data_IF_152271783841
#
_entry.id   IF_152271783841
#
_cell.length_a   1.000
_cell.length_b   1.000
_cell.length_c   1.000
_cell.angle_alpha   90.00
_cell.angle_beta   90.00
_cell.angle_gamma   90.00
#
_symmetry.space_group_name_H-M   'P 1'
#
loop_
_entity.id
_entity.type
_entity.pdbx_description
1 polymer ?
#
# COMPACT_ATOMS: atom_id res chain seq x y z
N UNK A 1 -24.11 -6.68 -2.36
CA UNK A 1 -23.66 -8.26 -2.75
C UNK A 1 -23.77 -9.06 -1.45
N UNK A 2 -23.62 -10.21 -1.38
CA UNK A 2 -23.90 -10.89 0.37
C UNK A 2 -21.82 -11.53 0.55
N UNK A 3 -21.68 -10.42 1.34
CA UNK A 3 -20.36 -10.34 2.54
C UNK A 3 -19.89 -11.77 2.96
N UNK A 4 -20.87 -12.45 2.84
CA UNK A 4 -20.50 -13.84 3.49
C UNK A 4 -19.75 -15.15 2.80
N UNK A 5 -20.73 -14.98 1.49
CA UNK A 5 -20.05 -15.56 0.44
C UNK A 5 -18.57 -15.34 0.52
N UNK A 6 -18.48 -14.12 0.17
CA UNK A 6 -17.19 -13.81 -0.26
C UNK A 6 -16.26 -14.13 0.81
N UNK A 7 -16.51 -14.09 2.15
CA UNK A 7 -15.82 -14.56 3.41
C UNK A 7 -15.16 -16.16 2.73
N UNK A 8 -16.54 -16.62 2.90
CA UNK A 8 -16.30 -18.03 2.58
C UNK A 8 -15.24 -18.61 1.43
N UNK A 9 -15.27 -18.07 -0.07
CA UNK A 9 -14.38 -17.99 -0.71
C UNK A 9 -12.84 -17.44 -0.17
N UNK A 10 -12.85 -16.67 0.93
CA UNK A 10 -11.04 -15.97 1.08
C UNK A 10 -11.28 -17.53 2.13
N UNK A 11 -11.47 -17.84 2.69
CA UNK A 11 -11.47 -18.91 3.56
C UNK A 11 -10.70 -19.84 3.29
N UNK A 12 -11.57 -20.13 2.25
CA UNK A 12 -10.71 -21.30 1.14
C UNK A 12 -9.52 -21.75 0.89
N UNK A 13 -8.34 -20.75 1.34
CA UNK A 13 -7.07 -20.10 1.19
C UNK A 13 -6.46 -20.31 -0.01
N UNK A 14 -7.09 -20.36 -1.21
CA UNK A 14 -7.24 -20.83 -2.97
C UNK A 14 -7.17 -19.39 -3.47
N UNK A 15 -6.12 -19.26 -4.08
CA UNK A 15 -5.94 -17.84 -4.51
C UNK A 15 -6.92 -17.22 -5.50
N UNK A 16 -7.14 -18.20 -6.43
CA UNK A 16 -8.03 -17.84 -7.47
C UNK A 16 -9.07 -17.61 -6.92
N UNK A 17 -10.06 -18.65 -6.38
CA UNK A 17 -11.28 -18.31 -5.39
C UNK A 17 -11.18 -16.93 -4.91
N UNK A 18 -10.44 -16.72 -3.84
CA UNK A 18 -9.71 -15.25 -3.47
C UNK A 18 -10.04 -14.06 -4.61
N UNK A 19 -9.49 -14.24 -5.63
CA UNK A 19 -9.20 -13.12 -6.16
C UNK A 19 -10.77 -12.91 -7.36
N UNK A 20 -11.30 -13.76 -7.24
CA UNK A 20 -12.60 -13.88 -8.23
C UNK A 20 -13.72 -13.34 -7.40
N UNK A 21 -13.76 -13.68 -6.27
CA UNK A 21 -14.27 -13.00 -4.96
C UNK A 21 -14.31 -11.15 -4.66
N UNK A 22 -12.83 -10.63 -4.33
CA UNK A 22 -12.25 -10.02 -4.25
C UNK A 22 -12.43 -8.76 -5.53
N UNK A 23 -12.38 -9.32 -6.61
CA UNK A 23 -12.32 -8.38 -7.80
C UNK A 23 -14.21 -8.54 -8.44
N UNK A 24 -14.87 -9.23 -7.89
CA UNK A 24 -16.12 -8.67 -7.38
C UNK A 24 -16.75 -8.05 -6.87
N UNK A 25 -16.19 -8.16 -5.52
CA UNK A 25 -16.52 -7.24 -4.23
C UNK A 25 -15.82 -5.77 -4.55
N UNK A 26 -14.65 -5.29 -4.97
CA UNK A 26 -13.92 -3.76 -5.78
C UNK A 26 -14.67 -3.54 -6.91
N UNK A 27 -14.87 -4.61 -7.15
CA UNK A 27 -16.22 -3.23 -8.67
C UNK A 27 -17.49 -2.92 -8.16
N UNK A 28 -18.07 -3.69 -7.66
CA UNK A 28 -19.46 -3.36 -6.84
C UNK A 28 -18.86 -2.01 -5.41
N UNK A 29 -18.23 -2.36 -4.69
CA UNK A 29 -17.81 -1.42 -3.85
C UNK A 29 -17.12 -0.16 -4.00
N UNK A 30 -16.49 0.05 -4.85
CA UNK A 30 -15.24 0.99 -5.64
C UNK A 30 -15.60 2.19 -5.41
N UNK A 31 -16.52 2.50 -5.47
CA UNK A 31 -17.53 3.92 -5.48
C UNK A 31 -18.20 4.29 -4.02
N UNK A 32 -18.51 2.90 -2.96
CA UNK A 32 -18.76 3.04 -1.93
C UNK A 32 -17.93 3.90 -1.12
N UNK A 33 -18.57 5.19 -0.42
CA UNK A 33 -18.08 5.89 0.87
C UNK A 33 -19.19 5.97 2.09
N UNK A 34 -20.34 5.28 2.19
CA UNK A 34 -21.28 4.67 3.34
C UNK A 34 -21.32 3.16 3.71
N UNK A 35 -20.99 3.18 4.99
CA UNK A 35 -21.24 1.65 5.22
C UNK A 35 -21.83 0.96 6.20
N UNK A 36 -23.02 0.30 5.73
CA UNK A 36 -24.22 -0.64 7.02
C UNK A 36 -23.39 -0.88 7.76
N UNK A 37 -23.73 -0.49 9.23
CA UNK A 37 -22.94 -1.03 10.74
C UNK A 37 -23.52 -2.40 11.11
N UNK A 38 -24.49 -3.05 10.34
CA UNK A 38 -25.37 -4.38 10.83
C UNK A 38 -23.44 -5.22 9.93
N UNK A 39 -23.35 -5.08 9.21
CA UNK A 39 -22.04 -5.64 8.58
C UNK A 39 -20.82 -5.70 8.69
N UNK A 40 -20.38 -4.55 10.02
CA UNK A 40 -19.16 -4.14 10.82
C UNK A 40 -18.60 -5.63 11.05
N UNK A 41 -18.87 -6.37 11.64
CA UNK A 41 -18.12 -7.75 11.66
C UNK A 41 -17.87 -8.68 10.52
N UNK A 42 -17.99 -8.62 9.69
CA UNK A 42 -17.86 -9.04 8.11
C UNK A 42 -17.02 -8.55 7.55
N UNK A 43 -17.15 -7.02 7.63
CA UNK A 43 -16.30 -6.15 6.96
C UNK A 43 -14.79 -6.49 8.18
N UNK A 44 -14.53 -6.35 8.61
CA UNK A 44 -13.79 -6.53 9.73
C UNK A 44 -12.70 -8.06 9.70
N UNK A 45 -13.76 -9.20 9.83
CA UNK A 45 -13.09 -10.29 8.87
C UNK A 45 -12.79 -10.40 7.87
N UNK A 46 -13.25 -9.39 6.78
CA UNK A 46 -12.79 -9.42 5.63
C UNK A 46 -11.42 -9.26 5.94
N UNK A 47 -11.28 -8.15 6.12
CA UNK A 47 -10.01 -7.12 6.39
C UNK A 47 -8.94 -8.30 6.81
N UNK A 48 -8.80 -9.26 8.24
CA UNK A 48 -8.37 -10.13 8.52
C UNK A 48 -7.81 -10.69 7.66
N UNK A 49 -8.58 -11.53 7.01
CA UNK A 49 -8.30 -12.34 5.99
C UNK A 49 -7.24 -11.98 4.82
N UNK A 50 -7.62 -10.57 4.03
CA UNK A 50 -7.11 -10.01 2.80
C UNK A 50 -5.62 -9.33 3.30
N UNK A 51 -5.43 -9.28 4.85
CA UNK A 51 -4.14 -8.71 5.16
C UNK A 51 -3.48 -10.42 5.84
N UNK A 52 -3.46 -10.98 5.90
CA UNK A 52 -3.42 -12.75 5.97
C UNK A 52 -3.00 -13.59 5.13
N UNK A 53 -3.89 -12.63 3.69
CA UNK A 53 -3.22 -13.50 2.46
C UNK A 53 -2.26 -12.20 2.17
N UNK A 54 -1.78 -11.05 1.98
CA UNK A 54 -0.86 -10.12 1.91
C UNK A 54 -0.02 -10.49 2.57
N UNK A 55 0.29 -11.42 3.39
CA UNK A 55 1.58 -11.86 4.46
C UNK A 55 1.99 -12.95 3.56
N UNK A 56 1.81 -13.46 2.56
CA UNK A 56 1.90 -14.78 1.74
C UNK A 56 2.68 -14.26 0.14
N UNK A 57 3.02 -14.74 -0.51
CA UNK A 57 3.50 -14.69 -2.08
C UNK A 57 2.25 -14.90 -2.73
N UNK A 58 1.64 -14.13 -3.58
CA UNK A 58 0.67 -13.77 -4.51
C UNK A 58 1.14 -13.80 -6.08
N UNK A 59 0.04 -14.15 -6.65
CA UNK A 59 0.22 -13.86 -7.77
C UNK A 59 -0.51 -12.28 -7.69
N UNK A 60 0.05 -11.63 -9.24
CA UNK A 60 0.53 -10.07 -9.10
C UNK A 60 -1.51 -9.22 -9.15
N UNK A 61 -2.26 -10.11 -10.06
CA UNK A 61 -3.64 -9.89 -10.28
C UNK A 61 -4.52 -9.83 -8.48
N UNK A 62 -3.63 -11.10 -8.03
CA UNK A 62 -4.61 -11.35 -6.56
C UNK A 62 -3.67 -10.10 -5.47
N UNK A 63 -2.39 -9.55 -5.69
CA UNK A 63 -2.04 -9.07 -4.58
C UNK A 63 -3.02 -7.45 -5.17
N UNK A 64 -2.89 -7.37 -6.20
CA UNK A 64 -3.73 -5.82 -6.57
C UNK A 64 -5.26 -5.87 -6.16
N UNK A 65 -6.19 -6.79 -5.91
CA UNK A 65 -7.26 -7.05 -5.90
C UNK A 65 -7.34 -6.89 -4.46
N UNK A 66 -6.46 -7.47 -3.37
CA UNK A 66 -6.35 -7.73 -2.06
C UNK A 66 -6.13 -5.60 -1.97
N UNK A 67 -5.16 -4.80 -1.74
CA UNK A 67 -5.03 -3.58 -1.96
C UNK A 67 -5.87 -2.64 -2.06
N UNK A 68 -6.80 -2.85 -3.27
CA UNK A 68 -7.95 -2.61 -3.57
C UNK A 68 -9.16 -2.31 -2.64
N UNK A 69 -9.19 -4.06 -2.49
CA UNK A 69 -10.34 -3.98 -1.46
C UNK A 69 -9.91 -3.50 0.19
N UNK A 70 -8.76 -3.01 0.77
CA UNK A 70 -8.27 -2.22 1.48
C UNK A 70 -8.60 -1.25 1.33
N UNK A 71 -8.22 -0.79 0.71
CA UNK A 71 -8.39 0.50 0.09
C UNK A 71 -9.67 1.23 0.35
N UNK A 72 -10.67 -0.07 -0.12
CA UNK A 72 -12.05 0.15 0.13
C UNK A 72 -12.53 0.52 1.39
N UNK A 73 -12.17 -1.04 2.03
CA UNK A 73 -12.36 -1.31 3.95
C UNK A 73 -11.96 -0.29 4.68
N UNK A 74 -10.66 0.43 4.56
CA UNK A 74 -10.41 1.71 5.10
C UNK A 74 -10.95 2.69 5.01
N UNK A 75 -12.01 3.43 3.87
CA UNK A 75 -12.82 4.31 4.05
C UNK A 75 -13.64 4.02 4.92
N UNK A 76 -13.67 2.86 5.82
CA UNK A 76 -14.85 2.89 6.88
C UNK A 76 -14.09 3.12 7.97
N UNK A 77 -14.34 4.54 8.96
CA UNK A 77 -13.38 4.40 9.75
C UNK A 77 -13.81 3.72 11.27
N UNK A 78 -14.49 2.82 10.81
CA UNK A 78 -15.40 2.03 12.26
C UNK A 78 -14.96 0.46 12.42
N UNK A 79 -14.31 0.25 11.12
CA UNK A 79 -13.75 -1.07 10.74
C UNK A 79 -12.59 -1.26 10.45
N UNK A 80 -11.28 -0.41 11.02
CA UNK A 80 -9.88 -0.08 10.86
C UNK A 80 -9.31 -1.09 11.51
N UNK A 81 -9.63 -1.56 12.81
CA UNK A 81 -9.31 -2.68 13.49
C UNK A 81 -8.05 -3.66 12.52
N UNK A 82 -8.40 -4.29 11.28
CA UNK A 82 -7.86 -5.41 10.88
C UNK A 82 -6.52 -4.68 10.64
N UNK A 83 -6.43 -3.52 10.27
CA UNK A 83 -5.16 -2.51 9.19
C UNK A 83 -4.23 -2.20 10.46
N UNK A 84 -4.58 -1.80 11.73
CA UNK A 84 -3.60 -0.98 12.92
C UNK A 84 -2.88 -1.74 13.59
N UNK A 85 -2.68 -2.97 13.50
CA UNK A 85 -1.51 -3.49 13.85
C UNK A 85 -0.52 -3.36 13.31
N UNK A 86 1.04 -3.70 14.15
CA UNK A 86 2.16 -3.39 13.65
C UNK A 86 2.77 -3.87 12.37
N UNK A 87 2.45 -5.41 12.25
CA UNK A 87 2.59 -6.14 11.46
C UNK A 87 1.54 -5.84 9.95
N UNK A 88 0.62 -5.39 10.48
CA UNK A 88 -0.46 -4.77 8.87
C UNK A 88 0.17 -3.35 8.31
N UNK A 89 0.68 -2.76 9.42
CA UNK A 89 1.30 -1.51 8.52
C UNK A 89 2.49 -1.99 8.19
N UNK A 90 3.56 -2.51 8.33
CA UNK A 90 4.55 -2.95 7.79
C UNK A 90 4.32 -3.58 6.30
N UNK A 91 3.25 -4.26 6.56
CA UNK A 91 2.70 -5.44 5.41
C UNK A 91 2.49 -4.38 3.87
N UNK A 92 1.86 -3.29 4.61
CA UNK A 92 1.40 -2.20 3.77
C UNK A 92 2.45 -1.08 3.72
N UNK A 93 3.64 -1.03 4.00
CA UNK A 93 4.66 -0.01 3.68
C UNK A 93 5.55 -0.50 3.12
N UNK A 94 5.73 -2.28 2.95
CA UNK A 94 6.80 -2.62 2.10
C UNK A 94 5.61 -2.49 0.72
N UNK A 95 4.56 -3.35 0.19
CA UNK A 95 3.75 -2.77 -0.97
C UNK A 95 3.93 -1.41 -1.39
N UNK A 96 3.59 -0.37 -0.62
CA UNK A 96 3.64 1.38 -0.68
C UNK A 96 5.15 1.46 -1.25
N UNK A 97 6.12 0.78 -0.67
CA UNK A 97 7.80 0.87 -1.15
C UNK A 97 8.30 2.02 -0.51
N UNK A 98 8.07 2.06 0.42
CA UNK A 98 8.36 3.15 2.09
C UNK A 98 8.50 2.52 3.31
N UNK A 99 9.04 0.82 2.88
CA UNK A 99 9.38 0.65 4.31
C UNK A 99 10.66 0.74 4.45
N UNK A 100 11.10 1.35 5.44
CA UNK A 100 13.10 1.16 5.81
C UNK A 100 13.21 0.01 6.46
N UNK A 101 14.24 -0.68 5.77
CA UNK A 101 14.59 -1.55 6.04
C UNK A 101 14.97 -1.86 6.83
N UNK A 102 14.54 -2.68 8.08
CA UNK A 102 15.48 -3.31 8.97
C UNK A 102 16.33 -4.39 7.83
N UNK A 103 17.56 -4.37 8.49
CA UNK A 103 18.51 -5.06 7.12
C UNK A 103 18.54 -6.48 7.25
N UNK A 104 17.60 -7.25 7.75
CA UNK A 104 17.60 -8.70 7.84
C UNK A 104 16.53 -9.37 6.81
N UNK A 105 15.87 -9.20 6.44
CA UNK A 105 14.34 -9.80 6.08
C UNK A 105 14.06 -9.61 4.10
N UNK A 106 15.19 -9.11 2.96
CA UNK A 106 14.30 -9.23 2.20
C UNK A 106 15.15 -10.23 1.15
N UNK A 107 14.46 -11.51 0.13
CA UNK A 107 15.63 -12.05 -0.71
C UNK A 107 15.70 -10.92 -1.39
N UNK A 108 17.37 -10.60 -2.32
CA UNK A 108 17.98 -10.01 -3.19
C UNK A 108 17.54 -10.23 -4.52
N UNK A 109 16.50 -10.09 -5.22
CA UNK A 109 16.22 -10.07 -6.99
C UNK A 109 16.89 -9.14 -7.32
N UNK A 110 17.83 -9.50 -7.80
CA UNK A 110 18.94 -8.70 -9.06
C UNK A 110 19.22 -7.33 -8.85
N UNK A 111 20.40 -7.20 -8.15
CA UNK A 111 20.73 -5.64 -8.55
C UNK A 111 22.22 -6.10 -8.68
N UNK A 112 22.18 -6.77 -10.14
CA UNK A 112 24.22 -7.09 -10.35
C UNK A 112 24.56 -6.07 -11.34
N UNK A 113 25.20 -5.14 -11.25
CA UNK A 113 26.04 -4.15 -11.70
C UNK A 113 26.71 -4.99 -12.51
N UNK A 114 26.74 -4.83 -14.00
CA UNK A 114 27.36 -5.44 -14.61
C UNK A 114 27.47 -4.21 -16.09
N UNK A 115 28.68 -3.96 -16.42
CA UNK A 115 29.41 -2.88 -17.83
C UNK A 115 28.51 -3.40 -18.77
N UNK A 116 28.33 -1.96 -20.08
CA UNK A 116 28.08 -1.98 -20.91
C UNK A 116 29.27 -2.79 -22.02
N UNK A 117 28.38 -3.18 -23.13
CA UNK A 117 29.23 -3.31 -24.48
C UNK A 117 27.55 -3.21 -25.65
N UNK A 118 28.17 -2.40 -26.26
CA UNK A 118 27.14 -2.57 -27.69
C UNK A 118 26.71 -3.81 -28.25
N UNK A 119 25.26 -3.14 -29.15
CA UNK A 119 25.13 -3.75 -30.14
C UNK A 119 23.63 -3.33 -30.31
N UNK A 120 23.58 -2.90 -32.00
CA UNK A 120 22.51 -2.70 -32.74
C UNK A 120 21.36 -3.57 -33.25
N UNK A 121 20.37 -3.05 -33.00
CA UNK A 121 18.70 -3.81 -33.48
C UNK A 121 17.78 -4.60 -32.89
N UNK A 122 17.29 -4.25 -32.13
CA UNK A 122 15.91 -5.25 -32.56
C UNK A 122 14.68 -4.40 -31.96
N UNK A 123 13.85 -4.05 -32.44
CA UNK A 123 12.60 -3.33 -31.77
C UNK A 123 11.99 -3.93 -30.75
N UNK A 124 11.87 -3.18 -29.83
CA UNK A 124 11.28 -3.20 -28.32
C UNK A 124 10.17 -2.54 -28.34
N UNK A 125 9.01 -3.56 -28.42
CA UNK A 125 7.58 -3.31 -28.02
C UNK A 125 7.37 -4.21 -26.94
N UNK A 126 6.56 -3.47 -25.69
CA UNK A 126 7.08 -2.79 -25.06
C UNK A 126 7.42 -3.36 -23.30
N UNK A 127 8.33 -3.05 -22.52
CA UNK A 127 8.38 -3.22 -21.33
C UNK A 127 7.92 -2.68 -20.19
N UNK A 128 6.61 -1.46 -20.85
CA UNK A 128 5.47 -0.77 -19.89
C UNK A 128 4.56 -1.88 -18.97
N UNK A 129 4.18 -2.59 -19.45
CA UNK A 129 3.05 -3.18 -18.79
C UNK A 129 3.61 -3.78 -17.29
N UNK A 130 4.65 -4.13 -17.00
CA UNK A 130 5.25 -4.85 -15.60
C UNK A 130 5.28 -3.29 -14.63
N UNK A 131 5.97 -2.61 -15.40
CA UNK A 131 6.47 -0.95 -14.37
C UNK A 131 4.88 -0.78 -13.99
N UNK A 132 3.70 -0.84 -15.15
CA UNK A 132 2.78 0.52 -14.51
C UNK A 132 2.05 -0.63 -13.77
N UNK A 133 2.65 -1.94 -13.42
CA UNK A 133 1.37 -2.41 -12.33
C UNK A 133 2.03 -2.93 -11.27
N UNK A 134 3.62 -2.48 -10.85
CA UNK A 134 3.87 -2.04 -9.69
C UNK A 134 3.76 -0.71 -9.41
N UNK A 135 3.26 0.25 -10.12
CA UNK A 135 3.26 1.30 -9.96
C UNK A 135 1.79 1.41 -9.20
N UNK A 136 0.53 0.81 -9.68
CA UNK A 136 -0.89 0.69 -9.18
C UNK A 136 -0.56 -0.11 -7.87
N UNK A 137 0.15 -0.93 -7.81
CA UNK A 137 -0.18 -1.98 -6.28
C UNK A 137 0.35 -0.85 -5.00
N UNK A 138 1.58 0.35 -5.44
CA UNK A 138 2.33 0.95 -4.71
C UNK A 138 0.89 2.30 -4.26
N UNK A 139 -0.03 2.49 -5.21
CA UNK A 139 -0.59 3.74 -5.48
C UNK A 139 -2.12 3.05 -4.39
N UNK A 140 -2.29 1.84 -4.54
CA UNK A 140 -3.58 1.38 -3.83
C UNK A 140 -3.14 1.11 -2.72
N UNK A 141 -1.81 0.92 -2.13
CA UNK A 141 -1.08 0.81 -1.08
C UNK A 141 -1.22 2.39 -0.09
N UNK A 142 -0.35 3.71 -0.72
CA UNK A 142 -0.35 4.65 0.11
C UNK A 142 -1.55 4.92 0.33
N UNK A 143 -3.01 5.14 -1.11
CA UNK A 143 -4.15 4.85 -0.62
C UNK A 143 -4.71 4.94 0.68
N UNK A 144 -4.45 3.55 0.95
CA UNK A 144 -5.01 2.86 2.18
C UNK A 144 -4.36 2.73 3.52
N UNK A 145 -2.66 3.28 3.33
CA UNK A 145 -2.44 4.34 4.59
C UNK A 145 -2.77 5.15 4.67
N UNK A 146 -3.38 6.42 3.89
CA UNK A 146 -3.91 7.53 4.12
C UNK A 146 -5.34 7.45 4.20
N UNK A 147 -5.96 6.85 4.34
CA UNK A 147 -7.19 6.51 4.96
C UNK A 147 -7.16 6.02 6.32
N UNK A 148 -5.88 5.12 6.67
CA UNK A 148 -6.30 4.68 7.62
C UNK A 148 -5.13 5.97 9.24
N UNK A 149 -4.71 6.39 8.44
CA UNK A 149 -4.07 7.45 9.58
C UNK A 149 -5.22 8.69 9.55
N UNK A 150 -5.94 8.75 8.66
CA UNK A 150 -6.57 9.90 8.94
C UNK A 150 -7.89 10.03 9.82
N UNK A 151 -7.97 8.60 10.46
CA UNK A 151 -9.34 8.23 11.28
C UNK A 151 -8.66 7.31 12.80
N UNK A 152 -7.22 6.75 12.66
CA UNK A 152 -6.73 6.63 13.70
C UNK A 152 -5.90 6.51 14.47
N UNK A 153 -5.68 6.63 15.32
CA UNK A 153 -4.63 7.34 16.01
C UNK A 153 -3.52 6.29 16.42
N UNK A 154 -3.89 5.02 16.43
CA UNK A 154 -3.26 3.74 16.77
C UNK A 154 -1.80 3.65 15.81
N UNK A 155 -2.68 3.61 14.87
CA UNK A 155 -1.96 3.51 13.28
C UNK A 155 -1.01 4.73 12.93
N UNK A 156 -1.36 6.20 13.47
CA UNK A 156 -0.66 7.11 13.29
C UNK A 156 0.60 6.77 14.61
N UNK A 157 0.53 6.05 15.35
CA UNK A 157 1.70 5.99 16.16
C UNK A 157 2.28 4.82 15.64
N UNK A 158 2.47 3.77 15.28
CA UNK A 158 2.59 2.75 14.43
C UNK A 158 3.56 3.29 12.83
N UNK A 159 2.78 4.07 12.20
CA UNK A 159 3.46 5.09 11.14
C UNK A 159 4.53 5.63 11.93
N UNK A 160 4.72 6.17 12.68
CA UNK A 160 5.85 7.17 13.42
C UNK A 160 6.70 5.94 13.97
N UNK A 161 6.53 4.40 14.58
CA UNK A 161 7.34 3.78 15.27
C UNK A 161 7.81 2.92 13.84
N UNK A 162 7.19 2.49 12.76
CA UNK A 162 7.79 2.31 11.68
C UNK A 162 8.25 3.13 10.64
N UNK A 163 8.78 4.40 11.32
CA UNK A 163 9.29 5.59 10.61
C UNK A 163 9.42 5.61 8.86
N UNK A 164 7.80 5.95 8.79
CA UNK A 164 7.34 5.39 7.80
C UNK A 164 7.67 7.47 6.63
N UNK A 165 7.96 8.57 7.33
CA UNK A 165 8.45 9.37 6.84
C UNK A 165 9.65 9.58 6.33
N UNK A 166 10.84 8.48 6.63
CA UNK A 166 11.48 8.89 5.96
C UNK A 166 11.84 7.77 4.82
N UNK A 167 10.76 7.02 4.35
CA UNK A 167 10.70 6.45 3.61
C UNK A 167 10.10 7.11 2.11
N UNK A 168 8.87 7.72 2.75
CA UNK A 168 8.41 8.52 2.05
C UNK A 168 9.27 9.89 1.22
N UNK A 169 10.25 10.42 2.39
CA UNK A 169 10.91 11.53 1.98
C UNK A 169 12.16 10.91 1.49
N UNK A 170 12.94 9.97 1.39
CA UNK A 170 13.71 9.48 0.13
C UNK A 170 13.15 9.08 -1.32
N UNK A 171 11.86 8.78 -1.46
CA UNK A 171 11.17 8.77 -2.26
C UNK A 171 10.82 9.98 -3.13
N UNK A 172 10.43 10.76 -2.57
CA UNK A 172 10.59 12.81 -2.76
C UNK A 172 11.56 13.31 -2.91
N UNK A 173 12.73 12.80 -2.68
CA UNK A 173 14.18 13.55 -3.11
C UNK A 173 13.89 13.14 -4.44
N UNK A 174 13.49 11.63 -4.91
CA UNK A 174 13.70 11.65 -6.33
C UNK A 174 12.34 11.95 -7.20
N UNK A 175 12.00 13.42 -6.79
CA UNK A 175 11.04 13.52 -7.56
C UNK A 175 11.25 13.82 -9.03
N UNK A 176 12.44 14.15 -9.79
CA UNK A 176 12.79 14.07 -10.80
C UNK A 176 12.96 12.92 -11.76
N UNK A 177 12.56 11.87 -10.86
CA UNK A 177 12.97 10.26 -11.39
C UNK A 177 11.92 10.06 -12.20
N UNK A 178 11.78 9.86 -13.34
CA UNK A 178 10.77 9.77 -14.37
C UNK A 178 9.76 8.08 -14.32
N UNK A 179 10.94 7.21 -13.38
CA UNK A 179 10.47 6.02 -12.71
C UNK A 179 9.17 6.07 -12.10
N UNK A 180 8.94 7.05 -11.47
CA UNK A 180 7.34 7.45 -10.42
C UNK A 180 6.34 8.16 -11.10
N UNK A 181 5.30 7.65 -11.25
CA UNK A 181 4.07 8.01 -11.65
C UNK A 181 3.34 9.34 -11.17
N UNK A 182 2.52 10.27 -11.26
CA UNK A 182 1.84 11.22 -11.10
C UNK A 182 1.65 10.79 -10.09
N UNK A 183 0.25 9.69 -9.55
CA UNK A 183 -0.63 9.32 -8.91
C UNK A 183 0.26 8.98 -7.33
N UNK A 184 1.74 8.50 -7.56
CA UNK A 184 2.35 7.96 -6.55
C UNK A 184 3.35 9.30 -5.58
N UNK A 185 3.38 10.06 -6.76
CA UNK A 185 4.08 11.60 -5.72
C UNK A 185 2.59 12.23 -5.19
N UNK A 186 1.78 12.43 -6.23
CA UNK A 186 0.55 13.24 -5.40
C UNK A 186 0.00 12.32 -3.56
N UNK A 187 0.43 10.84 -3.53
CA UNK A 187 -0.37 10.42 -2.59
C UNK A 187 1.21 10.35 -1.40
N UNK A 188 2.41 10.10 -2.12
CA UNK A 188 3.52 10.91 -1.31
C UNK A 188 3.09 11.93 -0.68
N UNK A 189 2.87 12.69 -1.30
CA UNK A 189 2.69 13.99 -0.71
C UNK A 189 1.63 14.28 0.20
N UNK A 190 0.36 13.54 0.07
CA UNK A 190 -0.62 13.48 0.95
C UNK A 190 -0.36 13.11 2.04
N UNK A 191 0.47 11.69 2.20
CA UNK A 191 0.58 11.11 2.81
C UNK A 191 2.05 11.87 4.08
N UNK A 192 2.95 12.20 3.56
CA UNK A 192 3.56 13.34 3.93
C UNK A 192 2.95 14.34 4.93
N UNK A 193 1.97 15.05 4.39
CA UNK A 193 0.93 16.06 4.88
C UNK A 193 0.29 15.21 6.48
N UNK A 194 -0.45 14.23 5.86
CA UNK A 194 -1.26 13.77 6.87
C UNK A 194 -0.39 13.38 8.44
N UNK A 195 0.79 12.45 7.97
CA UNK A 195 1.79 12.11 9.04
C UNK A 195 2.71 13.32 9.41
N UNK A 196 3.23 14.77 8.93
CA UNK A 196 3.18 16.03 9.96
C UNK A 196 1.81 16.62 10.13
N UNK A 197 0.92 16.26 10.14
CA UNK A 197 -0.45 16.99 10.48
C UNK A 197 -0.54 16.55 11.63
N UNK A 198 -0.55 15.25 11.87
CA UNK A 198 -1.57 14.52 12.80
C UNK A 198 0.02 14.40 14.12
N UNK A 199 1.16 14.55 13.68
CA UNK A 199 2.15 13.76 14.72
C UNK A 199 3.07 15.18 14.76
N UNK A 200 3.14 15.52 15.67
CA UNK A 200 4.46 16.91 15.78
C UNK A 200 5.98 16.29 15.89
N UNK A 201 5.81 14.89 16.39
CA UNK A 201 7.56 14.44 16.29
C UNK A 201 7.85 13.89 15.13
N UNK A 202 6.57 13.51 14.44
CA UNK A 202 7.28 13.09 12.75
C UNK A 202 7.51 14.98 12.32
N UNK A 203 6.61 15.64 12.00
CA UNK A 203 7.01 16.72 11.85
C UNK A 203 8.32 17.26 11.76
N UNK A 204 8.61 17.30 13.08
CA UNK A 204 9.92 18.01 14.10
C UNK A 204 10.84 16.92 13.02
N UNK A 205 11.24 15.52 12.84
CA UNK A 205 11.76 14.44 12.15
C UNK A 205 12.15 15.32 11.01
N UNK A 206 10.71 15.27 9.82
CA UNK A 206 10.97 15.85 8.37
C UNK A 206 11.55 17.16 8.44
N UNK A 207 11.15 18.22 9.20
CA UNK A 207 12.16 19.66 9.47
C UNK A 207 13.58 19.53 10.01
N UNK A 208 14.05 19.03 10.35
CA UNK A 208 15.43 19.12 11.15
C UNK A 208 16.18 17.65 10.80
N UNK A 209 15.85 16.47 10.49
CA UNK A 209 16.75 15.39 10.70
C UNK A 209 16.65 14.97 8.63
N UNK A 210 15.49 15.32 8.05
CA UNK A 210 15.19 14.59 6.71
C UNK A 210 15.35 15.79 5.77
N UNK A 211 15.92 17.54 6.27
CA UNK A 211 16.20 18.22 5.46
C UNK A 211 14.63 18.63 4.75
N UNK A 212 13.21 18.51 4.86
CA UNK A 212 12.21 18.81 5.02
C UNK A 212 11.97 19.95 3.69
N UNK A 213 12.31 21.19 4.08
CA UNK A 213 12.03 22.28 3.63
C UNK A 213 12.73 21.86 1.46
N UNK A 214 13.94 21.44 1.66
CA UNK A 214 13.85 20.98 0.39
C UNK A 214 13.69 19.97 -0.47
N UNK A 215 12.24 19.32 0.26
CA UNK A 215 11.80 18.58 -0.85
C UNK A 215 10.60 19.39 -1.29
N UNK A 216 10.20 20.57 -0.84
CA UNK A 216 9.19 21.16 -1.21
C UNK A 216 9.59 22.58 -2.51
#
# INVERSE_FOLDING_TARGET
MDLHVIIEQMETGDQDAALSALQRFNREMSQCFMFNREEDQDRKHLGELVIGLLARELQPSCLLACLETIRILSRDKYCLDPFISCSAMSILSRYAGIATTCPSLLPQSAWMEGQVEDEEGAEKEPCSALENSDQEVIVEALKSICNILLHNETAQVRAAELQLIKGVAERLKQCYDPTWGYEVHFFDLRLTFLLTALRLDVRAQLAQELHGIRLL
#
